data_IF_070254262293
#
_entry.id   IF_070254262293
#
_cell.length_a   1.000
_cell.length_b   1.000
_cell.length_c   1.000
_cell.angle_alpha   90.00
_cell.angle_beta   90.00
_cell.angle_gamma   90.00
#
_symmetry.space_group_name_H-M   'P 1'
#
loop_
_entity.id
_entity.type
_entity.pdbx_description
1 polymer ?
#
# COMPACT_ATOMS: atom_id res chain seq x y z
N UNK A 1 -16.12 8.50 -20.43
CA UNK A 1 -15.25 7.37 -18.93
C UNK A 1 -15.87 5.89 -18.93
N UNK A 2 -15.22 4.98 -19.38
CA UNK A 2 -15.21 3.69 -19.60
C UNK A 2 -15.91 3.85 -17.98
N UNK A 3 -16.72 2.74 -17.92
CA UNK A 3 -17.40 2.40 -16.34
C UNK A 3 -16.40 1.49 -15.83
N UNK A 4 -16.12 1.79 -14.61
CA UNK A 4 -14.92 0.74 -13.65
C UNK A 4 -15.63 -0.48 -13.80
N UNK A 5 -15.24 -1.79 -13.99
CA UNK A 5 -15.93 -3.47 -13.89
C UNK A 5 -16.33 -3.33 -12.37
N UNK A 6 -17.13 -4.13 -12.11
CA UNK A 6 -17.91 -4.34 -11.07
C UNK A 6 -16.79 -5.13 -10.29
N UNK A 7 -16.07 -4.93 -8.76
CA UNK A 7 -15.61 -5.24 -7.42
C UNK A 7 -15.72 -6.90 -7.48
N UNK A 8 -14.47 -7.54 -7.71
CA UNK A 8 -14.45 -9.05 -7.89
C UNK A 8 -13.75 -9.54 -6.35
N UNK A 9 -14.27 -11.16 -6.42
CA UNK A 9 -13.43 -11.42 -4.80
C UNK A 9 -12.94 -12.94 -5.13
N UNK A 10 -12.30 -13.03 -4.47
CA UNK A 10 -10.93 -14.63 -4.35
C UNK A 10 -11.09 -15.03 -3.28
N UNK A 11 -10.19 -15.89 -2.33
CA UNK A 11 -10.16 -16.34 -1.07
C UNK A 11 -8.76 -16.47 -1.13
N UNK A 12 -8.50 -16.09 -0.03
CA UNK A 12 -6.89 -16.18 0.55
C UNK A 12 -7.01 -17.14 2.19
N UNK A 13 -7.02 -18.00 1.61
CA UNK A 13 -7.31 -19.12 2.67
C UNK A 13 -8.93 -18.93 3.31
N UNK A 14 -8.51 -18.91 5.10
CA UNK A 14 -9.86 -18.11 4.95
C UNK A 14 -10.62 -16.97 4.81
N UNK A 15 -9.92 -15.78 4.24
CA UNK A 15 -10.11 -14.79 4.29
C UNK A 15 -10.74 -13.97 2.74
N UNK A 16 -11.84 -13.51 2.58
CA UNK A 16 -12.84 -12.88 1.25
C UNK A 16 -12.24 -11.90 0.74
N UNK A 17 -11.26 -11.77 -0.25
CA UNK A 17 -10.60 -10.58 -0.39
C UNK A 17 -11.51 -9.88 -1.82
N UNK A 18 -11.66 -8.64 -1.63
CA UNK A 18 -12.19 -7.65 -2.89
C UNK A 18 -11.11 -7.24 -4.01
N UNK A 19 -11.37 -7.17 -5.10
CA UNK A 19 -10.63 -6.55 -6.12
C UNK A 19 -10.94 -6.05 -7.02
N UNK A 20 -10.18 -4.84 -7.97
CA UNK A 20 -10.76 -4.40 -9.23
C UNK A 20 -9.55 -5.57 -10.50
N UNK A 21 -9.75 -5.77 -11.56
CA UNK A 21 -8.86 -5.78 -12.78
C UNK A 21 -9.18 -4.98 -13.50
N UNK A 22 -8.69 -4.68 -14.39
CA UNK A 22 -9.03 -3.26 -15.44
C UNK A 22 -7.74 -3.49 -16.15
N UNK A 23 -7.78 -3.64 -17.57
CA UNK A 23 -6.78 -3.06 -18.65
C UNK A 23 -6.45 -4.60 -18.87
N UNK A 24 -5.16 -3.94 -19.84
CA UNK A 24 -4.37 -5.55 -20.41
C UNK A 24 -3.14 -5.45 -20.28
N UNK A 25 -2.64 -6.28 -20.91
CA UNK A 25 -1.45 -6.10 -21.13
C UNK A 25 0.03 -6.69 -19.85
N UNK A 26 1.09 -6.03 -19.61
CA UNK A 26 1.52 -6.30 -18.31
C UNK A 26 0.90 -5.87 -16.87
N UNK A 27 0.72 -7.05 -15.78
CA UNK A 27 0.11 -6.98 -14.59
C UNK A 27 0.86 -6.12 -14.03
N UNK A 28 0.01 -4.98 -12.58
CA UNK A 28 0.91 -4.22 -11.50
C UNK A 28 -0.13 -4.82 -10.72
N UNK A 29 0.43 -4.81 -9.18
CA UNK A 29 -0.71 -4.82 -8.26
C UNK A 29 -0.83 -3.85 -7.40
N UNK A 30 -1.47 -3.26 -6.99
CA UNK A 30 -2.10 -2.05 -6.41
C UNK A 30 -2.59 -2.33 -4.80
N UNK A 31 -1.81 -1.71 -3.73
CA UNK A 31 -1.84 -1.98 -2.64
C UNK A 31 -2.28 -0.61 -1.71
N UNK A 32 -3.52 -0.42 -1.06
CA UNK A 32 -3.44 0.64 -0.57
C UNK A 32 -3.22 0.83 0.33
N UNK A 33 -3.41 2.38 1.55
CA UNK A 33 -2.44 2.27 2.61
C UNK A 33 -3.70 2.01 3.74
N UNK A 34 -3.19 2.14 5.18
CA UNK A 34 -3.94 2.07 6.18
C UNK A 34 -5.41 2.90 6.02
N UNK A 35 -6.87 2.62 6.34
CA UNK A 35 -7.67 3.26 6.46
C UNK A 35 -8.14 3.69 5.59
N UNK A 36 -7.72 3.02 4.26
CA UNK A 36 -8.09 3.31 2.59
C UNK A 36 -8.50 2.41 2.35
N UNK A 37 -8.90 2.65 1.11
CA UNK A 37 -9.45 1.17 0.09
C UNK A 37 -9.36 1.18 -1.30
N UNK A 38 -9.32 0.43 -2.32
CA UNK A 38 -9.23 0.11 -3.58
C UNK A 38 -8.81 1.42 -4.18
N UNK A 39 -10.49 1.74 -4.15
CA UNK A 39 -11.89 3.11 -4.88
C UNK A 39 -10.62 4.57 -4.46
N UNK A 40 -10.39 4.70 -3.04
CA UNK A 40 -9.96 5.87 -2.50
C UNK A 40 -8.16 6.03 -2.58
N UNK A 41 -7.90 4.66 -3.14
CA UNK A 41 -6.46 5.06 -3.05
C UNK A 41 -5.92 4.95 -4.52
N UNK A 42 -6.75 4.22 -5.73
CA UNK A 42 -6.49 4.15 -6.81
C UNK A 42 -7.24 4.79 -7.73
N UNK A 43 -8.36 4.26 -7.61
CA UNK A 43 -9.67 4.92 -8.70
C UNK A 43 -9.92 6.43 -8.71
N UNK A 44 -9.99 6.97 -7.36
CA UNK A 44 -10.09 8.41 -7.25
C UNK A 44 -8.64 9.27 -7.41
N UNK A 45 -7.92 9.41 -7.25
CA UNK A 45 -6.97 9.72 -7.76
C UNK A 45 -6.50 9.40 -8.91
N UNK A 46 -7.32 8.49 -9.83
CA UNK A 46 -6.76 8.44 -11.21
C UNK A 46 -5.71 7.35 -11.96
N UNK A 47 -4.99 6.69 -10.58
CA UNK A 47 -3.83 5.61 -10.72
C UNK A 47 -4.33 4.69 -11.86
N UNK A 48 -5.79 3.64 -11.73
CA UNK A 48 -6.15 2.71 -12.61
C UNK A 48 -6.35 3.06 -13.69
N UNK A 49 -6.91 4.91 -14.37
CA UNK A 49 -6.83 5.47 -15.51
C UNK A 49 -5.60 5.73 -16.02
N UNK A 50 -4.51 5.95 -15.39
CA UNK A 50 -3.48 6.54 -15.54
C UNK A 50 -2.37 5.12 -16.56
N UNK A 51 -2.75 3.96 -15.83
CA UNK A 51 -1.62 2.96 -15.86
C UNK A 51 -2.50 1.80 -17.15
N UNK A 52 -3.99 2.00 -17.07
CA UNK A 52 -4.12 1.44 -18.34
C UNK A 52 -4.38 2.13 -19.37
N UNK A 53 -4.41 3.65 -19.59
CA UNK A 53 -3.93 4.02 -20.83
C UNK A 53 -2.64 3.97 -20.84
N UNK A 54 -1.73 3.30 -20.01
CA UNK A 54 -0.11 3.13 -20.91
C UNK A 54 -0.05 1.88 -20.76
N UNK A 55 -1.21 0.45 -20.95
CA UNK A 55 -1.00 -0.31 -21.12
C UNK A 55 -1.25 -1.66 -20.57
N UNK A 56 -1.23 -1.03 -19.16
CA UNK A 56 -1.12 -2.00 -18.19
C UNK A 56 -2.54 -3.01 -17.85
N UNK A 57 -2.57 -4.14 -17.06
CA UNK A 57 -3.70 -4.46 -16.55
C UNK A 57 -3.28 -4.26 -15.19
N UNK A 58 -3.82 -3.66 -14.60
CA UNK A 58 -4.54 -2.95 -12.91
C UNK A 58 -4.90 -4.09 -12.11
N UNK A 59 -4.68 -4.31 -11.46
CA UNK A 59 -5.20 -5.31 -10.12
C UNK A 59 -5.24 -4.83 -9.08
N UNK A 60 -5.96 -3.79 -8.84
CA UNK A 60 -6.03 -3.43 -7.13
C UNK A 60 -7.22 -4.23 -5.80
N UNK A 61 -6.48 -4.56 -4.99
CA UNK A 61 -7.29 -4.97 -3.94
C UNK A 61 -7.28 -4.31 -2.78
N UNK A 62 -8.21 -4.72 -1.88
CA UNK A 62 -8.83 -4.41 -0.78
C UNK A 62 -8.19 -5.13 0.00
N UNK A 63 -7.11 -4.90 1.15
CA UNK A 63 -5.99 -5.15 2.24
C UNK A 63 -7.75 -6.21 2.94
N UNK A 64 -7.34 -6.67 3.88
CA UNK A 64 -7.96 -7.22 4.70
C UNK A 64 -8.45 -6.73 6.00
N UNK A 65 -9.44 -6.58 6.24
CA UNK A 65 -9.42 -5.59 7.16
C UNK A 65 -10.32 -4.26 6.64
N UNK A 66 -10.10 -3.82 5.62
CA UNK A 66 -10.59 -3.00 4.43
C UNK A 66 -11.14 -2.90 3.69
N UNK A 67 -12.44 -2.03 2.77
CA UNK A 67 -13.16 -1.57 1.91
C UNK A 67 -13.96 -3.09 2.00
N UNK A 68 -14.26 -4.02 0.90
CA UNK A 68 -15.25 -4.69 0.83
C UNK A 68 -14.67 -6.02 0.99
N UNK A 69 -13.36 -6.27 1.42
CA UNK A 69 -12.74 -7.79 2.23
C UNK A 69 -13.43 -8.07 3.41
N UNK A 70 -13.32 -8.97 4.23
CA UNK A 70 -13.34 -9.82 5.23
C UNK A 70 -13.02 -8.98 6.52
N UNK A 71 -13.55 -8.14 7.24
CA UNK A 71 -13.11 -7.82 8.68
C UNK A 71 -12.98 -8.90 9.35
N UNK A 72 -11.48 -8.34 10.33
CA UNK A 72 -10.92 -9.11 11.22
C UNK A 72 -10.39 -8.71 12.06
N UNK A 73 -10.88 -9.02 13.34
CA UNK A 73 -10.73 -8.35 14.58
C UNK A 73 -9.33 -8.41 15.50
N UNK A 74 -8.68 -10.08 15.45
CA UNK A 74 -7.17 -10.39 15.76
C UNK A 74 -6.21 -9.57 15.37
N UNK A 75 -5.65 -8.53 15.61
CA UNK A 75 -4.03 -7.86 15.17
C UNK A 75 -3.20 -9.28 14.35
N UNK A 76 -3.21 -10.36 15.50
CA UNK A 76 -2.49 -11.53 14.94
C UNK A 76 -2.74 -11.90 13.42
N UNK A 77 -3.74 -11.69 12.74
CA UNK A 77 -4.18 -11.63 11.21
C UNK A 77 -4.02 -10.47 10.34
N UNK A 78 -3.32 -9.64 10.78
CA UNK A 78 -2.64 -8.25 10.14
C UNK A 78 -1.44 -8.47 9.91
N UNK A 79 -0.68 -9.33 10.54
CA UNK A 79 0.78 -9.18 10.24
C UNK A 79 1.47 -9.03 9.13
N UNK A 80 2.10 -8.41 8.19
CA UNK A 80 2.49 -7.89 7.01
C UNK A 80 3.15 -8.85 6.26
N UNK A 81 3.55 -10.12 6.60
CA UNK A 81 3.86 -11.01 5.92
C UNK A 81 2.52 -12.10 5.32
N UNK A 82 1.35 -11.70 6.32
CA UNK A 82 0.33 -12.51 5.72
C UNK A 82 -1.19 -11.25 4.38
N UNK A 83 -0.25 -10.36 5.12
CA UNK A 83 -1.26 -9.56 4.05
C UNK A 83 -0.13 -9.58 2.83
N UNK A 84 0.88 -9.60 2.76
CA UNK A 84 2.03 -10.23 1.45
C UNK A 84 1.38 -11.47 0.78
N UNK A 85 0.99 -12.41 1.85
CA UNK A 85 0.72 -13.86 1.29
C UNK A 85 -0.88 -13.64 0.72
N UNK A 86 -1.36 -12.58 0.61
CA UNK A 86 -2.99 -12.52 0.05
C UNK A 86 -2.86 -11.47 -1.29
N UNK A 87 -1.55 -11.18 -1.29
CA UNK A 87 -0.99 -10.37 -3.03
C UNK A 87 -0.70 -11.77 -3.83
N UNK A 88 0.04 -12.43 -3.18
CA UNK A 88 0.57 -14.04 -3.81
C UNK A 88 -0.60 -14.63 -4.04
N UNK A 89 -1.84 -14.83 -3.28
CA UNK A 89 -2.76 -15.46 -3.01
C UNK A 89 -3.86 -14.82 -4.73
N UNK A 90 -3.82 -13.81 -4.26
CA UNK A 90 -4.17 -12.94 -6.07
C UNK A 90 -3.89 -13.13 -7.10
N UNK A 91 -2.52 -13.01 -7.48
CA UNK A 91 -1.50 -13.79 -8.51
C UNK A 91 -2.12 -15.03 -9.10
N UNK A 92 -1.94 -15.72 -7.80
CA UNK A 92 -2.38 -17.41 -8.25
C UNK A 92 -3.78 -17.66 -8.61
N UNK A 93 -4.62 -16.41 -8.05
CA UNK A 93 -6.25 -16.91 -8.25
C UNK A 93 -6.04 -16.31 -9.96
N UNK A 94 -5.64 -15.61 -10.10
CA UNK A 94 -5.47 -14.88 -11.75
C UNK A 94 -4.84 -15.62 -12.45
N UNK A 95 -4.30 -17.24 -12.40
CA UNK A 95 -3.14 -17.46 -13.30
C UNK A 95 -1.62 -16.62 -13.36
N UNK A 96 -1.10 -15.09 -12.67
CA UNK A 96 -0.49 -14.22 -12.77
C UNK A 96 0.79 -14.68 -12.46
N UNK A 97 1.77 -15.05 -13.21
CA UNK A 97 3.36 -15.57 -12.49
C UNK A 97 4.22 -14.48 -12.00
N UNK A 98 3.93 -13.63 -12.55
CA UNK A 98 5.03 -12.12 -12.59
C UNK A 98 4.39 -11.12 -12.36
N UNK A 99 4.47 -9.81 -11.34
CA UNK A 99 3.39 -8.81 -11.57
C UNK A 99 4.46 -7.62 -11.10
N UNK A 100 4.67 -6.56 -11.44
CA UNK A 100 4.93 -4.83 -10.86
C UNK A 100 4.24 -4.69 -9.23
N UNK A 101 4.72 -4.25 -8.56
CA UNK A 101 3.83 -4.66 -7.06
C UNK A 101 3.92 -2.66 -6.60
N UNK A 102 3.11 -2.03 -6.71
CA UNK A 102 2.93 -0.80 -5.94
C UNK A 102 2.18 -0.82 -4.42
N UNK A 103 2.20 -0.35 -3.54
CA UNK A 103 2.24 0.07 -2.38
C UNK A 103 2.12 1.47 -1.98
N UNK A 104 1.24 2.16 -1.24
CA UNK A 104 0.82 3.42 -0.46
C UNK A 104 1.26 3.13 0.74
N UNK A 105 2.50 3.56 1.67
CA UNK A 105 2.16 3.42 3.09
C UNK A 105 2.22 1.93 3.41
N UNK A 106 1.24 1.80 4.63
CA UNK A 106 0.87 0.23 5.00
C UNK A 106 0.54 -0.24 3.66
N UNK A 107 0.48 -0.30 2.44
CA UNK A 107 0.29 -1.22 0.95
C UNK A 107 1.94 -1.70 0.51
N UNK A 108 2.88 0.01 0.77
CA UNK A 108 4.39 0.28 0.60
C UNK A 108 5.07 -0.79 1.04
N UNK A 109 4.68 -0.71 2.81
CA UNK A 109 5.49 -1.90 3.29
C UNK A 109 4.83 -3.34 3.03
N UNK A 110 3.82 -3.74 2.73
CA UNK A 110 3.13 -5.16 1.95
C UNK A 110 4.08 -5.38 0.85
N UNK A 111 3.78 -4.34 0.65
CA UNK A 111 5.32 -4.66 -0.94
C UNK A 111 6.63 -4.64 -0.89
N UNK A 112 7.34 -4.11 0.14
CA UNK A 112 8.41 -4.66 0.27
C UNK A 112 8.70 -5.84 1.12
N UNK A 113 7.90 -6.38 1.71
CA UNK A 113 7.74 -8.01 2.32
C UNK A 113 7.16 -8.95 0.77
N UNK A 114 6.33 -8.56 0.45
CA UNK A 114 6.49 -9.55 -1.45
C UNK A 114 8.04 -9.13 -1.88
N UNK A 115 8.17 -8.26 -2.14
CA UNK A 115 10.00 -8.12 -3.01
C UNK A 115 10.64 -9.46 -2.31
N UNK A 116 11.02 -9.01 -0.88
CA UNK A 116 11.65 -9.23 -0.30
C UNK A 116 11.93 -11.19 -0.06
N UNK A 117 10.68 -11.64 0.13
CA UNK A 117 10.18 -12.88 0.45
C UNK A 117 10.00 -13.87 -0.62
N UNK A 118 9.24 -13.05 -1.83
CA UNK A 118 8.82 -13.65 -3.14
C UNK A 118 9.61 -12.99 -4.49
N UNK A 119 10.89 -13.01 -4.43
CA UNK A 119 11.21 -11.98 -5.80
C UNK A 119 10.90 -12.42 -7.65
N UNK A 120 10.57 -13.98 -7.22
CA UNK A 120 10.34 -14.58 -8.64
C UNK A 120 8.75 -14.28 -9.12
N UNK A 121 8.10 -13.46 -8.21
CA UNK A 121 6.86 -13.19 -8.26
C UNK A 121 7.16 -11.62 -8.32
N UNK A 122 7.46 -10.71 -7.99
CA UNK A 122 7.57 -9.59 -8.04
C UNK A 122 8.72 -9.22 -8.93
N UNK A 123 8.27 -8.05 -10.24
CA UNK A 123 8.93 -7.85 -11.14
C UNK A 123 9.83 -6.57 -10.85
N UNK A 124 9.35 -5.73 -10.23
CA UNK A 124 9.35 -4.28 -9.69
C UNK A 124 8.71 -3.90 -8.31
N UNK A 125 9.58 -3.25 -7.27
CA UNK A 125 8.54 -2.54 -6.59
C UNK A 125 8.39 -1.32 -6.61
N UNK A 126 7.06 -0.90 -6.19
CA UNK A 126 7.27 1.02 -6.05
C UNK A 126 6.52 1.25 -4.60
N UNK A 127 7.43 1.65 -3.34
CA UNK A 127 7.12 2.15 -2.35
C UNK A 127 6.80 3.73 -2.25
N UNK A 128 4.93 4.22 -2.44
CA UNK A 128 5.18 5.18 -2.22
C UNK A 128 4.68 5.62 -0.41
N UNK A 129 5.30 6.59 -0.16
CA UNK A 129 4.53 7.35 0.81
C UNK A 129 5.19 6.37 2.26
N UNK A 130 6.44 5.45 2.05
CA UNK A 130 6.77 5.12 2.96
C UNK A 130 8.89 4.88 2.45
N UNK A 131 9.22 5.77 2.95
CA UNK A 131 10.80 5.38 3.09
C UNK A 131 11.92 4.98 4.25
N UNK A 132 12.21 5.34 4.84
CA UNK A 132 13.65 4.84 6.13
C UNK A 132 12.52 4.21 7.42
N UNK A 133 10.99 4.71 7.32
CA UNK A 133 10.86 4.45 8.70
C UNK A 133 10.03 2.88 8.46
N UNK A 134 10.47 2.36 7.26
CA UNK A 134 10.28 0.72 6.68
C UNK A 134 11.66 -0.32 7.64
N UNK A 135 12.32 0.40 8.36
CA UNK A 135 13.24 0.14 9.10
C UNK A 135 14.09 0.60 10.22
N UNK A 136 13.24 1.65 10.30
CA UNK A 136 13.37 2.37 12.00
C UNK A 136 12.17 2.18 12.70
N UNK A 137 10.88 2.01 11.79
CA UNK A 137 9.88 1.58 13.22
C UNK A 137 8.76 2.59 13.45
N UNK A 138 9.29 3.94 13.13
CA UNK A 138 8.90 4.82 12.88
C UNK A 138 7.23 5.43 12.10
N UNK A 139 6.25 4.86 12.53
CA UNK A 139 5.52 4.54 11.72
C UNK A 139 4.07 4.72 12.24
N UNK A 140 3.00 5.02 11.96
CA UNK A 140 1.45 5.05 12.60
C UNK A 140 1.36 4.36 14.10
N UNK A 141 1.23 5.59 15.08
CA UNK A 141 0.94 5.58 16.28
C UNK A 141 0.18 5.13 17.03
N UNK A 142 0.12 4.29 18.26
CA UNK A 142 -1.01 3.24 18.83
C UNK A 142 -1.95 3.87 19.28
N UNK A 143 -1.71 5.48 19.49
CA UNK A 143 -2.93 6.36 19.36
C UNK A 143 -3.84 6.22 18.68
N UNK A 144 -3.45 5.77 17.15
CA UNK A 144 -4.46 5.52 16.37
C UNK A 144 -5.88 4.46 16.33
N UNK A 145 -5.21 3.78 17.21
CA UNK A 145 -5.84 2.42 17.04
C UNK A 145 -6.72 2.77 18.56
N UNK A 146 -6.30 3.75 19.71
CA UNK A 146 -7.18 4.19 20.91
C UNK A 146 -8.33 4.96 20.08
N UNK A 147 -7.91 6.08 19.36
CA UNK A 147 -8.53 6.90 18.58
C UNK A 147 -9.54 6.49 17.94
N UNK A 148 -9.50 5.15 17.03
CA UNK A 148 -10.38 4.48 16.32
C UNK A 148 -11.65 3.64 17.78
N UNK A 149 -11.19 2.92 18.77
CA UNK A 149 -11.92 2.88 19.52
C UNK A 149 -12.19 3.77 20.62
N UNK A 150 -11.94 4.89 20.50
CA UNK A 150 -13.08 6.12 21.16
C UNK A 150 -14.47 5.81 21.13
N UNK A 151 -15.40 6.09 22.16
CA UNK A 151 -16.61 6.22 21.74
C UNK A 151 -17.26 7.69 20.76
N UNK A 152 -16.64 8.27 20.67
CA UNK A 152 -16.97 9.65 19.80
C UNK A 152 -15.64 10.12 19.32
N UNK A 153 -15.48 10.76 18.04
CA UNK A 153 -14.23 11.92 17.69
C UNK A 153 -13.96 13.06 18.65
N UNK A 154 -14.94 12.80 19.49
CA UNK A 154 -14.71 14.78 20.63
C UNK A 154 -13.79 13.89 21.53
N UNK A 155 -13.95 12.24 21.58
CA UNK A 155 -12.86 12.36 23.09
C UNK A 155 -11.63 12.26 22.25
N UNK A 156 -11.12 12.03 21.64
CA UNK A 156 -9.96 11.70 20.42
C UNK A 156 -9.02 13.36 20.57
N UNK A 157 -8.05 13.54 21.45
CA UNK A 157 -7.44 14.34 21.74
C UNK A 157 -6.19 14.95 20.78
N UNK A 158 -5.61 13.59 20.48
CA UNK A 158 -4.41 13.13 19.51
C UNK A 158 -4.93 14.10 18.17
N UNK A 159 -4.26 14.36 17.61
CA UNK A 159 -4.39 15.25 16.48
C UNK A 159 -4.33 14.32 15.03
N UNK A 160 -3.18 13.50 14.85
CA UNK A 160 -2.96 12.27 14.00
C UNK A 160 -4.15 11.52 14.61
N UNK A 161 -4.58 10.59 15.76
CA UNK A 161 -5.51 9.66 15.69
C UNK A 161 -6.83 10.47 15.41
N UNK A 162 -7.07 11.33 15.41
CA UNK A 162 -8.46 12.68 14.83
C UNK A 162 -8.56 11.99 13.08
N UNK A 163 -6.83 13.01 12.53
CA UNK A 163 -7.38 12.48 11.55
C UNK A 163 -7.63 11.19 10.66
N UNK A 164 -6.68 9.88 11.32
CA UNK A 164 -7.60 8.74 11.21
C UNK A 164 -8.34 8.07 11.02
N UNK A 165 -8.97 8.91 12.06
CA UNK A 165 -10.90 8.55 12.54
C UNK A 165 -11.49 9.08 11.84
N UNK A 166 -11.46 10.53 11.30
CA UNK A 166 -11.82 10.83 9.98
C UNK A 166 -11.98 10.49 9.16
N UNK A 167 -11.00 10.06 8.49
CA UNK A 167 -10.76 9.02 7.47
C UNK A 167 -11.78 7.76 7.14
N UNK A 168 -11.81 7.19 8.23
CA UNK A 168 -12.13 5.91 8.71
C UNK A 168 -13.65 6.08 8.64
N UNK A 169 -13.84 7.47 9.27
CA UNK A 169 -15.72 7.06 8.84
C UNK A 169 -15.68 7.83 7.64
N UNK A 170 -14.95 8.77 7.26
CA UNK A 170 -15.12 9.22 5.64
C UNK A 170 -15.47 7.96 4.74
N UNK A 171 -14.31 6.68 4.90
CA UNK A 171 -14.42 6.15 4.03
C UNK A 171 -15.54 4.42 4.33
N UNK A 172 -16.32 4.85 5.26
CA UNK A 172 -17.15 3.72 6.13
C UNK A 172 -16.71 2.96 6.83
N UNK A 173 -15.50 2.78 6.86
CA UNK A 173 -14.77 1.57 7.46
C UNK A 173 -14.75 0.98 8.71
N UNK A 174 -14.62 -0.48 8.80
CA UNK A 174 -15.09 -1.16 10.38
C UNK A 174 -13.83 -0.46 11.25
N UNK A 175 -14.26 0.01 12.39
CA UNK A 175 -13.02 0.88 12.88
C UNK A 175 -12.15 -0.32 14.12
N UNK A 176 -13.10 -1.31 14.11
CA UNK A 176 -12.63 -2.24 15.41
C UNK A 176 -11.60 -3.05 14.11
N UNK A 177 -11.64 -3.41 13.07
CA UNK A 177 -10.81 -3.94 12.33
C UNK A 177 -9.74 -2.94 11.92
N UNK A 178 -9.94 -2.00 11.92
CA UNK A 178 -8.74 -1.13 11.38
C UNK A 178 -8.03 -0.83 12.54
N UNK A 179 -8.82 -0.76 14.29
CA UNK A 179 -7.72 -0.70 15.53
C UNK A 179 -6.69 -2.20 15.42
N UNK A 180 -7.69 -3.13 15.37
CA UNK A 180 -6.65 -4.41 15.10
C UNK A 180 -5.86 -4.18 14.22
N UNK A 181 -5.97 -3.85 12.74
CA UNK A 181 -5.06 -3.64 11.91
C UNK A 181 -3.71 -3.03 12.19
N UNK A 182 -3.95 -2.04 12.87
CA UNK A 182 -2.68 -0.93 12.80
C UNK A 182 -1.64 -1.38 14.12
N UNK A 183 -2.58 -2.54 15.16
CA UNK A 183 -1.86 -2.53 16.78
C UNK A 183 -0.90 -4.46 15.44
N UNK A 184 -1.39 -5.07 14.53
CA UNK A 184 -1.14 -5.99 13.57
C UNK A 184 0.10 -5.64 12.75
N UNK A 185 -0.11 -4.84 11.85
CA UNK A 185 0.81 -4.20 10.61
C UNK A 185 1.43 -3.24 10.48
N UNK A 186 2.84 -3.47 11.93
CA UNK A 186 4.00 -3.05 12.30
C UNK A 186 4.87 -3.06 11.83
N UNK A 187 5.22 -4.49 11.35
CA UNK A 187 6.63 -5.11 11.39
C UNK A 187 7.45 -4.44 10.71
N UNK A 188 9.34 -4.23 11.06
CA UNK A 188 9.58 -3.32 9.77
C UNK A 188 10.90 -4.82 9.34
N UNK A 189 11.38 -4.53 8.53
CA UNK A 189 12.56 -5.01 7.99
C UNK A 189 14.12 -4.57 8.66
N UNK A 190 14.99 -5.29 9.15
CA UNK A 190 16.25 -5.14 9.32
C UNK A 190 17.14 -4.72 8.10
N UNK A 191 18.05 -3.84 8.33
CA UNK A 191 18.95 -3.30 7.40
C UNK A 191 19.22 -4.27 6.42
N UNK A 192 20.22 -5.36 6.69
CA UNK A 192 20.32 -6.76 6.62
C UNK A 192 19.15 -7.38 5.32
N UNK A 193 18.08 -7.46 5.74
CA UNK A 193 17.11 -7.53 5.10
C UNK A 193 16.57 -6.74 4.04
N UNK A 194 16.58 -5.22 3.85
CA UNK A 194 16.08 -4.68 3.04
C UNK A 194 17.36 -4.16 1.83
N UNK A 195 18.51 -4.51 1.89
CA UNK A 195 19.70 -4.80 1.84
C UNK A 195 19.42 -6.48 0.73
N UNK A 196 18.91 -6.85 0.98
CA UNK A 196 18.62 -8.37 -0.25
C UNK A 196 17.30 -8.27 -0.80
N UNK A 197 16.84 -6.97 -1.05
CA UNK A 197 15.58 -6.91 -1.83
C UNK A 197 16.36 -7.11 -3.45
N UNK A 198 16.19 -7.74 -4.19
CA UNK A 198 17.20 -8.07 -5.38
C UNK A 198 16.05 -7.62 -6.64
N UNK A 199 14.79 -7.16 -6.71
CA UNK A 199 14.09 -6.60 -8.10
C UNK A 199 14.81 -4.88 -7.85
N UNK A 200 14.16 -4.55 -9.05
CA UNK A 200 14.24 -3.28 -9.07
C UNK A 200 13.23 -2.75 -8.16
N UNK A 201 13.47 -1.07 -7.26
CA UNK A 201 12.70 -0.67 -6.49
C UNK A 201 13.08 1.21 -6.84
N UNK A 202 11.83 1.47 -6.78
CA UNK A 202 11.64 2.90 -6.93
C UNK A 202 10.70 3.52 -5.40
N UNK A 203 11.03 4.34 -4.60
CA UNK A 203 10.71 4.76 -3.41
C UNK A 203 10.86 6.43 -3.66
N UNK A 204 9.19 6.56 -3.45
CA UNK A 204 8.43 8.27 -3.84
C UNK A 204 8.05 8.65 -2.38
N UNK A 205 8.62 9.79 -1.74
CA UNK A 205 7.95 10.65 -0.81
C UNK A 205 7.95 11.79 -0.76
N UNK A 206 6.87 12.66 -0.29
CA UNK A 206 6.96 13.75 -0.29
C UNK A 206 7.76 14.33 0.71
N UNK A 207 8.57 15.63 0.43
CA UNK A 207 9.22 16.40 1.04
C UNK A 207 9.05 16.89 2.69
N UNK A 208 7.30 16.86 2.59
CA UNK A 208 6.91 17.55 3.86
C UNK A 208 5.98 16.49 4.63
N UNK A 209 6.12 15.20 3.98
CA UNK A 209 5.73 13.67 4.59
C UNK A 209 6.84 13.19 5.95
N UNK A 210 5.69 13.69 6.92
CA UNK A 210 6.74 13.12 8.44
C UNK A 210 6.52 11.84 8.45
N UNK A 211 5.22 11.05 8.08
CA UNK A 211 4.91 9.82 7.95
C UNK A 211 5.69 8.43 7.83
N UNK A 212 6.49 9.05 6.54
CA UNK A 212 6.97 8.24 5.80
C UNK A 212 8.62 7.80 6.21
N UNK A 213 9.50 8.65 7.01
CA UNK A 213 10.87 8.95 6.65
C UNK A 213 11.75 9.13 5.00
N UNK A 214 13.31 9.22 5.27
CA UNK A 214 13.53 9.59 3.90
C UNK A 214 13.59 8.89 3.04
N UNK A 215 12.97 8.56 1.58
CA UNK A 215 13.42 8.20 0.48
C UNK A 215 14.86 7.74 -0.10
N UNK A 216 15.33 9.36 -0.12
CA UNK A 216 16.99 8.63 -0.14
C UNK A 216 17.77 7.96 0.83
N UNK A 217 17.47 7.84 2.03
CA UNK A 217 17.67 7.47 2.96
C UNK A 217 17.62 5.76 2.58
N UNK A 218 16.30 5.36 2.75
CA UNK A 218 15.65 4.11 2.64
C UNK A 218 16.33 3.84 1.28
N UNK A 219 16.78 4.36 -0.09
CA UNK A 219 17.13 3.92 -1.56
C UNK A 219 19.01 3.58 -1.14
N UNK A 220 19.52 4.46 -0.11
CA UNK A 220 20.92 4.17 -0.04
C UNK A 220 21.16 2.27 0.59
N UNK A 221 20.09 1.88 1.13
CA UNK A 221 20.15 0.30 1.48
C UNK A 221 19.86 -0.73 0.59
N UNK A 222 19.00 -0.14 -0.28
CA UNK A 222 18.30 -1.40 -1.17
C UNK A 222 19.39 -0.96 -2.57
N UNK A 223 19.98 -2.63 -3.06
CA UNK A 223 20.81 -2.35 -4.02
C UNK A 223 19.91 -1.42 -5.63
N UNK A 224 20.23 -0.38 -6.22
CA UNK A 224 19.60 -0.09 -7.50
C UNK A 224 19.16 0.48 -7.71
N UNK A 225 18.17 1.07 -5.56
CA UNK A 225 17.19 1.34 -5.58
C UNK A 225 17.00 2.40 -6.15
N UNK A 226 15.85 3.49 -6.87
CA UNK A 226 15.05 4.84 -7.09
C UNK A 226 14.83 5.28 -5.89
N UNK A 227 14.97 6.97 -5.67
CA UNK A 227 14.07 7.69 -4.76
C UNK A 227 13.55 8.92 -5.55
N UNK A 228 12.71 9.72 -5.38
CA UNK A 228 11.72 10.59 -5.63
C UNK A 228 11.17 11.09 -4.58
N UNK A 229 11.53 12.18 -4.49
CA UNK A 229 11.27 13.13 -3.64
C UNK A 229 10.04 14.20 -4.43
N UNK A 230 9.19 14.42 -3.76
CA UNK A 230 7.53 14.81 -4.31
C UNK A 230 7.58 16.54 -3.82
N UNK A 231 8.01 17.36 -4.48
CA UNK A 231 8.21 18.82 -3.97
C UNK A 231 6.45 19.07 -3.03
N UNK A 232 6.96 19.59 -2.00
CA UNK A 232 5.55 20.13 -1.02
C UNK A 232 4.63 19.83 -0.80
N UNK A 233 4.56 18.27 -0.88
CA UNK A 233 3.62 16.85 -0.47
C UNK A 233 3.65 16.76 0.91
N UNK A 234 3.07 16.59 1.40
CA UNK A 234 2.32 15.81 3.05
C UNK A 234 2.08 14.23 2.34
N UNK A 235 2.11 13.62 3.44
CA UNK A 235 1.58 11.75 3.43
C UNK A 235 -0.13 12.05 2.47
N UNK A 236 -0.70 12.53 2.69
CA UNK A 236 -1.95 12.27 1.86
C UNK A 236 -1.76 12.70 0.81
N UNK A 237 -2.06 13.85 0.17
CA UNK A 237 -2.04 14.57 -0.81
C UNK A 237 -0.61 13.90 -2.11
N UNK A 238 0.53 13.36 -1.43
CA UNK A 238 1.30 12.80 -2.23
C UNK A 238 0.75 11.67 -3.09
N UNK A 239 0.01 10.66 -2.96
CA UNK A 239 -0.25 9.44 -3.60
C UNK A 239 -1.01 9.95 -4.92
N UNK A 240 -1.75 10.98 -4.96
CA UNK A 240 -2.48 11.25 -6.41
C UNK A 240 -1.21 12.52 -7.81
N UNK A 241 -0.21 12.60 -6.70
CA UNK A 241 0.48 13.47 -7.34
C UNK A 241 1.01 13.69 -9.01
N UNK A 242 0.76 14.37 -9.65
CA UNK A 242 1.32 14.08 -11.14
C UNK A 242 2.67 14.08 -11.13
N UNK A 243 3.75 14.01 -10.30
CA UNK A 243 5.43 14.13 -10.29
C UNK A 243 5.25 12.24 -10.03
N UNK A 244 4.85 12.11 -9.33
CA UNK A 244 4.59 10.66 -8.78
C UNK A 244 4.06 9.81 -9.80
N UNK A 245 3.22 9.90 -10.54
CA UNK A 245 2.72 9.32 -11.27
C UNK A 245 3.11 9.31 -12.77
N UNK A 246 4.38 10.36 -13.30
CA UNK A 246 5.30 10.25 -14.01
C UNK A 246 6.45 9.49 -14.00
N UNK A 247 6.64 9.76 -12.90
CA UNK A 247 8.23 8.84 -12.38
C UNK A 247 7.33 7.36 -12.23
N UNK A 248 6.44 6.88 -11.75
CA UNK A 248 6.56 5.72 -11.75
C UNK A 248 5.90 4.61 -13.40
N UNK A 249 5.48 5.70 -14.18
CA UNK A 249 5.49 5.42 -16.14
C UNK A 249 6.73 5.49 -16.43
N UNK A 250 7.66 6.57 -15.95
CA UNK A 250 9.11 6.20 -16.52
C UNK A 250 10.18 4.79 -16.09
N UNK A 251 9.76 4.95 -14.78
CA UNK A 251 10.58 3.95 -13.71
C UNK A 251 9.97 2.47 -14.69
N UNK A 252 8.41 2.24 -14.76
CA UNK A 252 7.79 1.07 -15.37
C UNK A 252 8.35 0.93 -16.73
N UNK A 253 8.52 1.89 -18.10
CA UNK A 253 9.04 1.90 -19.32
C UNK A 253 10.67 1.23 -19.03
N UNK A 254 11.48 1.68 -18.22
CA UNK A 254 12.56 1.56 -17.97
C UNK A 254 13.66 0.37 -17.06
N UNK A 255 12.65 -0.43 -16.49
CA UNK A 255 12.82 -1.61 -16.07
C UNK A 255 13.39 -2.67 -16.77
N UNK A 256 14.49 -3.68 -16.52
CA UNK A 256 15.22 -4.81 -17.09
C UNK A 256 13.29 -5.27 -17.39
#
# INVERSE_FOLDING_TARGET
MAALSTSRKFQSGPVEIAYLDEGAGDPIVLIHGFASNKETNWVYPGWVATLTRAGRRVLALDNRGHGASTKLYDPAAYHTERMAGDVLALLDHLGVATADVMGYSMGARITAFCALKNPQRVRSAILGGLGLHLVEGVGLPESIAHALEAASLDEVTDSTGRTFRRVAEQTRSDLAALAACIRGSRQTLAREDVARIAVPVLIAVGTDDRVAGSAPALASLIPGARALEIPGRDHMPAVGDRVFKAAVLEFLAQRP
#
